data_IF_127099531609
#
_entry.id   IF_127099531609
#
_cell.length_a   1.000
_cell.length_b   1.000
_cell.length_c   1.000
_cell.angle_alpha   90.00
_cell.angle_beta   90.00
_cell.angle_gamma   90.00
#
_symmetry.space_group_name_H-M   'P 1'
#
loop_
_entity.id
_entity.type
_entity.pdbx_description
1 polymer ?
#
# COMPACT_ATOMS: atom_id res chain seq x y z
N UNK A 1 -9.47 -8.44 12.55
CA UNK A 1 -7.73 -8.40 12.85
C UNK A 1 -7.01 -9.60 12.44
N UNK A 2 -7.31 -11.08 12.69
CA UNK A 2 -6.49 -12.50 12.37
C UNK A 2 -6.41 -12.73 11.05
N UNK A 3 -7.56 -11.99 10.11
CA UNK A 3 -7.56 -12.91 8.97
C UNK A 3 -7.40 -11.72 7.53
N UNK A 4 -5.88 -10.68 8.25
CA UNK A 4 -5.55 -9.65 7.32
C UNK A 4 -4.07 -10.54 6.96
N UNK A 5 -3.36 -10.41 7.91
CA UNK A 5 -2.01 -11.06 7.73
C UNK A 5 -1.89 -12.78 6.86
N UNK A 6 -2.82 -13.33 7.14
CA UNK A 6 -3.07 -14.61 6.39
C UNK A 6 -2.88 -14.59 4.73
N UNK A 7 -3.84 -13.18 4.41
CA UNK A 7 -4.19 -12.72 2.94
C UNK A 7 -2.93 -12.41 2.65
N UNK A 8 -2.00 -11.73 3.55
CA UNK A 8 -0.79 -11.13 3.30
C UNK A 8 0.43 -12.09 2.59
N UNK A 9 0.20 -12.99 3.23
CA UNK A 9 1.68 -14.07 2.91
C UNK A 9 1.94 -14.66 1.68
N UNK A 10 0.53 -14.74 1.10
CA UNK A 10 0.35 -15.35 -0.28
C UNK A 10 1.05 -14.29 -1.58
N UNK A 11 0.37 -13.11 -1.13
CA UNK A 11 0.80 -11.84 -1.88
C UNK A 11 2.54 -11.30 -1.91
N UNK A 12 2.65 -11.75 -0.23
CA UNK A 12 4.42 -11.23 -0.39
C UNK A 12 5.15 -12.34 -0.75
N UNK A 13 4.61 -13.56 -0.69
CA UNK A 13 6.01 -14.67 -1.76
C UNK A 13 5.84 -14.42 -3.04
N UNK A 14 4.41 -14.16 -3.50
CA UNK A 14 4.69 -13.68 -5.13
C UNK A 14 5.28 -12.45 -5.42
N UNK A 15 5.36 -11.71 -4.95
CA UNK A 15 6.04 -10.26 -4.51
C UNK A 15 7.77 -10.61 -4.70
N UNK A 16 8.19 -11.61 -3.60
CA UNK A 16 9.46 -11.88 -3.88
C UNK A 16 9.92 -12.93 -4.63
N UNK A 17 8.88 -14.00 -5.05
CA UNK A 17 9.54 -14.57 -6.78
C UNK A 17 9.28 -13.66 -7.48
N UNK A 18 8.68 -12.71 -8.25
CA UNK A 18 8.82 -11.73 -9.37
C UNK A 18 10.10 -10.63 -8.84
N UNK A 19 10.64 -10.32 -7.31
CA UNK A 19 11.92 -9.68 -7.28
C UNK A 19 12.97 -10.49 -7.65
N UNK A 20 12.64 -12.02 -7.23
CA UNK A 20 14.06 -13.05 -7.41
C UNK A 20 14.41 -12.95 -9.35
N UNK A 21 13.19 -13.12 -9.83
CA UNK A 21 13.03 -13.37 -11.17
C UNK A 21 13.77 -12.34 -11.83
N UNK A 22 13.30 -11.08 -11.24
CA UNK A 22 13.66 -9.75 -11.96
C UNK A 22 15.46 -9.65 -11.76
N UNK A 23 15.64 -10.01 -10.68
CA UNK A 23 17.29 -9.95 -10.22
C UNK A 23 18.26 -10.75 -11.17
N UNK A 24 17.11 -12.50 -11.47
CA UNK A 24 17.99 -13.07 -12.33
C UNK A 24 18.29 -12.94 -14.08
N UNK A 25 17.44 -12.25 -14.05
CA UNK A 25 16.75 -11.72 -15.69
C UNK A 25 17.87 -10.40 -15.69
N UNK A 26 17.75 -9.89 -14.89
CA UNK A 26 19.20 -8.40 -14.61
C UNK A 26 20.37 -9.44 -15.24
N UNK A 27 20.64 -10.00 -14.67
CA UNK A 27 22.18 -11.20 -13.83
C UNK A 27 22.81 -11.68 -15.60
N UNK A 28 21.47 -12.21 -16.04
CA UNK A 28 21.49 -12.81 -17.72
C UNK A 28 21.75 -11.90 -18.83
N UNK A 29 21.00 -10.58 -18.61
CA UNK A 29 21.39 -9.34 -19.21
C UNK A 29 22.80 -8.63 -19.29
N UNK A 30 23.12 -8.68 -17.83
CA UNK A 30 24.72 -8.26 -17.91
C UNK A 30 25.51 -9.28 -18.57
N UNK A 31 25.50 -10.66 -18.78
CA UNK A 31 26.33 -11.60 -19.72
C UNK A 31 26.23 -12.45 -18.57
N UNK A 32 26.15 -13.24 -17.32
CA UNK A 32 26.05 -13.83 -16.46
C UNK A 32 25.38 -15.25 -17.23
N UNK A 33 26.03 -16.34 -16.63
CA UNK A 33 25.26 -18.07 -17.28
C UNK A 33 24.51 -18.04 -15.48
N UNK A 34 22.96 -18.72 -15.76
CA UNK A 34 22.55 -19.15 -15.20
C UNK A 34 23.19 -20.40 -14.46
N UNK A 35 23.61 -20.75 -13.38
CA UNK A 35 24.06 -22.34 -12.62
C UNK A 35 23.13 -22.19 -11.75
N UNK A 36 22.69 -23.59 -11.15
CA UNK A 36 22.13 -24.14 -10.46
C UNK A 36 23.05 -24.73 -9.08
N UNK A 37 23.29 -23.80 -8.34
CA UNK A 37 24.54 -23.61 -7.59
C UNK A 37 23.96 -23.04 -6.19
N UNK A 38 24.47 -23.54 -5.59
CA UNK A 38 24.57 -22.72 -3.51
C UNK A 38 24.38 -21.21 -4.08
N UNK A 39 24.88 -20.43 -4.97
CA UNK A 39 24.82 -18.91 -5.05
C UNK A 39 23.65 -18.65 -5.39
N UNK A 40 22.80 -19.31 -6.35
CA UNK A 40 21.54 -19.38 -6.75
C UNK A 40 20.31 -19.21 -5.58
N UNK A 41 20.81 -20.55 -4.89
CA UNK A 41 19.65 -20.93 -3.72
C UNK A 41 19.91 -19.89 -2.32
N UNK A 42 21.25 -19.20 -2.14
CA UNK A 42 21.17 -18.11 -1.17
C UNK A 42 21.07 -17.11 -2.17
N UNK A 43 20.95 -16.85 -3.19
CA UNK A 43 19.99 -15.60 -3.86
C UNK A 43 19.03 -15.26 -3.77
N UNK A 44 18.07 -16.67 -3.90
CA UNK A 44 16.42 -16.85 -3.37
C UNK A 44 16.12 -16.70 -2.12
N UNK A 45 16.88 -16.78 -1.79
CA UNK A 45 16.73 -17.23 -0.14
C UNK A 45 16.63 -15.41 0.74
N UNK A 46 17.77 -15.16 0.36
CA UNK A 46 18.00 -13.54 0.69
C UNK A 46 16.72 -12.59 0.33
N UNK A 47 16.54 -12.99 -0.86
CA UNK A 47 15.47 -12.28 -1.84
C UNK A 47 14.42 -12.72 -0.89
N UNK A 48 13.74 -13.62 -0.33
CA UNK A 48 12.48 -13.84 0.48
C UNK A 48 12.58 -13.44 1.69
N UNK A 49 13.69 -13.02 2.13
CA UNK A 49 13.62 -12.58 3.67
C UNK A 49 14.00 -11.27 3.68
N UNK A 50 14.66 -10.33 2.54
CA UNK A 50 14.37 -8.97 1.90
C UNK A 50 12.87 -8.57 2.00
N UNK A 51 12.22 -9.79 1.14
CA UNK A 51 10.80 -9.50 0.54
C UNK A 51 10.04 -9.55 1.71
N UNK A 52 10.01 -10.49 2.72
CA UNK A 52 9.17 -10.73 3.67
C UNK A 52 9.16 -9.57 5.24
N UNK A 53 10.98 -9.55 5.26
CA UNK A 53 11.09 -8.54 6.47
C UNK A 53 10.20 -6.84 6.07
N UNK A 54 10.52 -6.53 4.83
CA UNK A 54 10.56 -4.97 4.25
C UNK A 54 8.81 -5.23 4.44
N UNK A 55 8.23 -5.88 3.48
CA UNK A 55 6.82 -6.50 4.09
C UNK A 55 5.87 -5.98 4.88
N UNK A 56 6.44 -6.77 6.04
CA UNK A 56 5.92 -6.82 7.14
C UNK A 56 6.07 -5.69 8.01
N UNK A 57 7.53 -4.86 7.79
CA UNK A 57 7.49 -4.03 8.63
C UNK A 57 6.77 -2.61 8.13
N UNK A 58 6.90 -2.26 6.52
CA UNK A 58 6.26 -1.25 5.85
C UNK A 58 4.36 -1.66 6.58
N UNK A 59 4.33 -2.72 6.32
CA UNK A 59 2.47 -2.76 6.33
C UNK A 59 2.28 -2.74 8.17
N UNK A 60 3.05 -2.90 8.97
CA UNK A 60 2.75 -2.67 10.17
C UNK A 60 2.86 -1.19 10.71
N UNK A 61 3.84 -0.84 10.26
CA UNK A 61 3.94 1.01 9.85
C UNK A 61 2.46 1.87 9.57
N UNK A 62 2.44 1.10 8.39
CA UNK A 62 0.91 2.04 7.63
C UNK A 62 -0.18 1.21 8.60
N UNK A 63 -0.26 -0.08 8.99
CA UNK A 63 -1.53 -0.44 9.76
C UNK A 63 -1.87 0.74 11.11
N UNK A 64 -0.32 1.25 11.95
CA UNK A 64 -0.44 1.83 12.54
C UNK A 64 -0.63 3.53 12.09
N UNK A 65 -0.12 3.73 11.46
CA UNK A 65 -0.48 4.93 10.76
C UNK A 65 -2.28 5.36 10.49
N UNK A 66 -3.00 3.85 10.24
CA UNK A 66 -4.08 3.85 9.79
C UNK A 66 -4.87 4.14 10.70
N UNK A 67 -4.46 4.02 11.89
CA UNK A 67 -5.16 3.76 13.58
C UNK A 67 -4.95 5.49 13.93
N UNK A 68 -4.00 6.09 13.61
CA UNK A 68 -3.33 7.57 14.21
C UNK A 68 -4.30 8.39 13.21
N UNK A 69 -4.28 7.95 11.86
CA UNK A 69 -5.46 9.43 10.92
C UNK A 69 -6.42 8.44 10.86
N UNK A 70 -7.16 8.23 11.40
CA UNK A 70 -8.54 7.28 11.15
C UNK A 70 -9.44 8.30 10.59
N UNK A 71 -9.44 9.15 10.91
CA UNK A 71 -10.58 10.59 9.98
C UNK A 71 -9.77 11.00 8.61
N UNK A 72 -8.56 10.82 8.66
CA UNK A 72 -7.61 11.59 7.73
C UNK A 72 -6.90 10.78 6.99
N UNK A 73 -7.15 9.23 6.41
CA UNK A 73 -6.08 8.48 6.00
C UNK A 73 -6.13 8.73 4.81
N UNK A 74 -6.39 9.40 3.65
CA UNK A 74 -6.56 9.83 2.67
C UNK A 74 -5.33 11.49 2.64
N UNK A 75 -5.24 12.00 3.90
CA UNK A 75 -4.36 13.36 3.64
C UNK A 75 -3.34 13.04 3.02
N UNK A 76 -2.94 14.59 2.46
CA UNK A 76 -1.55 14.63 2.35
C UNK A 76 -0.54 14.91 2.98
N UNK A 77 -1.15 14.90 4.56
CA UNK A 77 -0.28 14.81 5.86
C UNK A 77 0.14 13.61 5.88
N UNK A 78 -0.89 12.25 5.85
CA UNK A 78 -0.55 11.11 6.44
C UNK A 78 0.21 10.73 5.33
N UNK A 79 0.07 11.11 3.84
CA UNK A 79 0.53 10.41 2.41
C UNK A 79 2.43 10.44 3.00
N UNK A 80 2.33 12.08 3.20
CA UNK A 80 3.86 12.57 3.57
C UNK A 80 4.69 11.59 4.29
N UNK A 81 4.04 11.81 5.72
CA UNK A 81 4.57 10.88 6.77
C UNK A 81 4.55 9.56 6.63
N UNK A 82 3.88 8.57 6.16
CA UNK A 82 3.70 6.99 5.83
C UNK A 82 5.10 6.96 4.75
N UNK A 83 5.20 7.79 3.79
CA UNK A 83 6.45 7.59 2.82
C UNK A 83 7.78 8.36 3.50
N UNK A 84 8.01 8.97 4.54
CA UNK A 84 9.11 9.60 5.10
C UNK A 84 9.37 8.20 6.04
N UNK A 85 8.79 8.12 6.56
CA UNK A 85 8.81 7.10 7.83
C UNK A 85 9.10 5.78 7.70
N UNK A 86 8.41 5.34 5.96
CA UNK A 86 8.94 4.17 5.31
C UNK A 86 9.84 4.16 5.00
N UNK A 87 10.60 5.13 4.26
CA UNK A 87 12.06 5.51 4.09
C UNK A 87 12.71 5.02 5.10
N UNK A 88 12.92 5.71 5.72
CA UNK A 88 13.53 5.24 6.91
C UNK A 88 13.34 3.85 7.85
N UNK A 89 12.50 3.65 7.97
CA UNK A 89 12.07 2.61 8.02
C UNK A 89 12.64 1.28 7.30
N UNK A 90 12.69 1.26 5.68
CA UNK A 90 13.40 0.44 4.88
C UNK A 90 14.79 0.47 5.36
N UNK A 91 14.89 1.44 5.27
CA UNK A 91 16.72 1.63 5.15
C UNK A 91 17.43 1.08 6.62
N UNK A 92 16.77 0.89 7.94
CA UNK A 92 16.70 0.42 8.97
C UNK A 92 16.79 -0.87 8.60
N UNK A 93 15.70 -1.94 8.23
CA UNK A 93 15.34 -3.24 8.33
C UNK A 93 16.34 -4.08 6.97
N UNK A 94 16.83 -3.08 6.45
CA UNK A 94 17.78 -3.82 5.07
C UNK A 94 19.19 -3.32 6.20
N UNK A 95 19.51 -2.55 6.99
CA UNK A 95 20.79 -2.52 7.32
C UNK A 95 20.47 -3.77 8.64
N UNK A 96 19.45 -3.86 9.40
CA UNK A 96 19.46 -4.86 10.33
C UNK A 96 19.49 -6.85 9.32
N UNK A 97 19.24 -6.44 8.01
CA UNK A 97 19.56 -8.21 7.54
C UNK A 97 20.65 -7.76 7.40
N UNK A 98 21.24 -7.11 6.52
CA UNK A 98 22.28 -7.12 6.23
C UNK A 98 23.66 -7.71 7.44
N UNK A 99 23.50 -6.49 8.36
CA UNK A 99 24.07 -6.76 9.66
C UNK A 99 23.97 -8.57 10.22
N UNK A 100 22.62 -9.21 9.57
CA UNK A 100 22.01 -10.07 10.33
C UNK A 100 23.08 -11.66 9.15
N UNK A 101 23.06 -11.09 7.97
CA UNK A 101 23.70 -11.75 7.07
C UNK A 101 25.36 -11.83 7.26
N UNK A 102 25.67 -10.82 6.95
CA UNK A 102 27.09 -10.38 7.11
C UNK A 102 28.03 -10.98 8.24
N UNK A 103 27.60 -10.35 9.50
CA UNK A 103 28.19 -10.48 10.85
C UNK A 103 27.67 -11.98 11.64
N UNK A 104 26.62 -12.32 11.38
CA UNK A 104 25.84 -13.64 12.15
C UNK A 104 26.24 -15.11 11.15
N UNK A 105 25.76 -14.55 9.98
CA UNK A 105 25.62 -15.76 8.93
C UNK A 105 27.21 -16.22 8.17
N UNK A 106 27.81 -15.30 7.94
CA UNK A 106 29.29 -14.71 7.13
C UNK A 106 30.40 -15.08 7.87
N UNK A 107 29.63 -14.38 9.39
CA UNK A 107 31.05 -14.52 10.50
C UNK A 107 32.47 -13.07 10.19
N UNK A 108 31.79 -12.13 9.50
CA UNK A 108 32.66 -11.04 9.53
C UNK A 108 32.25 -10.43 10.63
N UNK A 109 33.34 -9.93 11.08
CA UNK A 109 33.45 -8.89 12.40
C UNK A 109 32.34 -7.79 12.45
N UNK A 110 31.99 -7.60 13.29
CA UNK A 110 31.20 -6.16 13.63
C UNK A 110 31.85 -5.20 13.24
N UNK A 111 32.94 -4.94 13.50
CA UNK A 111 33.48 -3.77 13.49
C UNK A 111 34.03 -3.30 12.07
N UNK A 112 34.43 -4.58 10.99
CA UNK A 112 34.57 -4.95 9.69
C UNK A 112 33.53 -4.23 9.38
N UNK A 113 32.53 -5.00 9.01
CA UNK A 113 31.37 -5.07 8.87
C UNK A 113 31.00 -3.09 8.48
N UNK A 114 30.72 -2.69 10.13
CA UNK A 114 30.43 -1.24 10.16
C UNK A 114 31.46 -0.65 9.34
N UNK A 115 33.05 -0.77 8.99
CA UNK A 115 33.79 0.07 8.22
C UNK A 115 33.63 -0.23 7.01
N UNK A 116 33.29 -1.25 6.38
CA UNK A 116 32.59 -1.52 4.89
C UNK A 116 31.45 -0.98 4.13
N UNK A 117 30.63 -0.59 5.27
CA UNK A 117 29.08 -0.31 4.70
C UNK A 117 29.09 0.88 4.09
N UNK A 118 28.87 0.89 2.64
CA UNK A 118 28.64 1.84 1.65
C UNK A 118 27.08 1.59 1.17
N UNK A 119 27.06 3.02 0.83
CA UNK A 119 25.13 3.56 0.52
C UNK A 119 24.96 2.52 -0.76
N UNK A 120 26.08 2.24 -1.72
CA UNK A 120 25.71 1.30 -2.80
C UNK A 120 25.15 0.17 -2.52
N UNK A 121 25.29 -0.07 -1.57
CA UNK A 121 25.30 -1.70 -0.75
C UNK A 121 23.68 -1.44 -0.19
N UNK A 122 22.67 -0.60 -0.23
CA UNK A 122 21.18 -0.30 -0.12
C UNK A 122 20.76 -0.11 -1.59
N UNK A 123 21.27 0.56 -2.05
CA UNK A 123 20.45 1.04 -3.21
C UNK A 123 19.54 0.37 -3.70
N UNK A 124 19.87 -0.80 -4.38
CA UNK A 124 19.03 -2.16 -4.95
C UNK A 124 18.15 -2.82 -4.05
N UNK A 125 18.30 -2.77 -3.02
CA UNK A 125 16.88 -3.09 -2.28
C UNK A 125 15.97 -1.89 -1.82
N UNK A 126 16.62 -1.07 -1.86
CA UNK A 126 15.88 0.54 -1.48
C UNK A 126 15.28 0.61 -2.76
N UNK A 127 15.24 0.50 -3.89
CA UNK A 127 14.47 0.88 -5.01
C UNK A 127 13.98 0.15 -5.34
N UNK A 128 13.92 -1.11 -5.56
CA UNK A 128 13.03 -2.83 -4.90
C UNK A 128 11.61 -2.02 -3.96
N UNK A 129 12.20 -1.74 -2.98
CA UNK A 129 11.13 -1.52 -1.97
C UNK A 129 10.40 -0.42 -2.13
N UNK A 130 11.10 0.64 -2.67
CA UNK A 130 9.91 1.57 -2.93
C UNK A 130 9.27 1.93 -4.56
N UNK A 131 9.73 0.74 -4.84
CA UNK A 131 8.95 0.83 -6.23
C UNK A 131 7.89 -0.52 -6.28
N UNK A 132 7.87 -1.10 -5.25
CA UNK A 132 6.61 -1.68 -4.36
C UNK A 132 5.61 -0.91 -3.10
N UNK A 133 6.76 -0.43 -2.80
CA UNK A 133 5.83 0.58 -1.75
C UNK A 133 4.97 1.83 -2.79
N UNK A 134 5.30 2.21 -3.86
CA UNK A 134 4.64 3.03 -4.92
C UNK A 134 3.53 2.11 -5.61
N UNK A 135 3.65 1.38 -6.16
CA UNK A 135 2.48 0.81 -6.55
C UNK A 135 1.69 0.13 -5.79
N UNK A 136 1.54 -0.48 -4.58
CA UNK A 136 0.86 -0.95 -3.28
C UNK A 136 0.31 0.53 -2.85
N UNK A 137 0.96 1.81 -2.84
CA UNK A 137 -0.18 3.47 -2.66
C UNK A 137 -0.85 3.28 -3.29
N UNK A 138 -0.69 3.56 -4.96
CA UNK A 138 -0.85 3.78 -6.27
C UNK A 138 -2.18 3.11 -6.18
N UNK A 139 -2.23 1.63 -6.08
CA UNK A 139 -3.30 0.60 -5.94
C UNK A 139 -4.35 1.33 -4.49
N UNK A 140 -3.81 1.67 -3.45
CA UNK A 140 -4.78 1.90 -2.75
C UNK A 140 -5.48 3.14 -2.59
N UNK A 141 -4.71 4.22 -3.01
CA UNK A 141 -5.41 5.18 -3.81
C UNK A 141 -6.18 5.36 -4.88
N UNK A 142 -6.17 4.80 -5.78
CA UNK A 142 -7.36 4.52 -6.73
C UNK A 142 -8.83 3.73 -5.77
N UNK A 143 -8.29 2.46 -5.10
CA UNK A 143 -9.32 1.98 -4.74
C UNK A 143 -10.34 3.21 -4.03
N UNK A 144 -9.63 4.16 -2.92
CA UNK A 144 -10.20 5.11 -2.24
C UNK A 144 -11.29 5.93 -3.32
N UNK A 145 -10.28 5.98 -3.97
CA UNK A 145 -11.11 7.28 -4.93
C UNK A 145 -12.87 6.88 -5.61
N UNK A 146 -12.03 5.39 -6.34
CA UNK A 146 -13.35 4.74 -6.90
C UNK A 146 -14.71 4.62 -5.31
N UNK A 147 -14.63 4.27 -4.27
CA UNK A 147 -15.23 4.37 -3.33
C UNK A 147 -15.83 5.26 -2.98
N UNK A 148 -15.22 6.51 -2.72
CA UNK A 148 -15.42 7.98 -2.86
C UNK A 148 -16.53 8.65 -3.66
N UNK A 149 -16.41 8.41 -5.20
CA UNK A 149 -17.28 8.41 -6.70
C UNK A 149 -18.52 7.86 -6.10
N UNK A 150 -18.60 6.52 -6.10
CA UNK A 150 -19.36 6.03 -5.94
C UNK A 150 -20.57 6.45 -4.81
N UNK A 151 -19.80 6.77 -3.74
CA UNK A 151 -20.38 7.29 -2.86
C UNK A 151 -21.12 8.34 -2.77
N UNK A 152 -20.20 9.67 -3.73
CA UNK A 152 -21.01 10.57 -3.85
C UNK A 152 -22.33 10.50 -4.83
N UNK A 153 -22.06 9.90 -5.77
CA UNK A 153 -23.26 9.41 -6.59
C UNK A 153 -24.37 9.01 -6.24
N UNK A 154 -24.53 7.73 -5.05
CA UNK A 154 -25.50 7.75 -4.20
C UNK A 154 -26.22 9.02 -3.28
N UNK A 155 -24.94 9.52 -3.80
CA UNK A 155 -25.85 11.24 -2.19
C UNK A 155 -26.67 11.90 -3.22
N UNK A 156 -26.23 12.08 -4.49
CA UNK A 156 -26.94 12.62 -5.87
C UNK A 156 -27.97 12.51 -5.99
N UNK A 157 -27.75 10.71 -6.24
CA UNK A 157 -29.16 10.24 -6.30
C UNK A 157 -30.02 9.59 -5.46
N UNK A 158 -30.04 9.66 -4.24
CA UNK A 158 -30.76 10.12 -2.89
C UNK A 158 -31.29 11.37 -2.88
N UNK A 159 -30.61 12.95 -3.56
CA UNK A 159 -30.69 13.64 -2.85
C UNK A 159 -32.14 14.14 -4.05
N UNK A 160 -31.64 13.47 -5.30
CA UNK A 160 -32.89 13.72 -6.83
C UNK A 160 -34.25 13.16 -6.12
N UNK A 161 -33.86 11.56 -5.71
CA UNK A 161 -34.92 11.22 -5.20
C UNK A 161 -35.58 11.96 -4.10
N UNK A 162 -35.02 12.41 -3.00
CA UNK A 162 -35.89 13.53 -1.59
C UNK A 162 -36.50 14.51 -2.55
N UNK A 163 -36.04 15.16 -3.30
CA UNK A 163 -36.64 16.21 -3.82
C UNK A 163 -37.73 16.12 -4.73
N UNK A 164 -37.59 14.75 -5.93
CA UNK A 164 -39.13 14.34 -6.72
C UNK A 164 -39.55 14.08 -5.91
N UNK A 165 -40.00 13.13 -4.54
CA UNK A 165 -40.32 12.91 -4.05
C UNK A 165 -41.29 14.29 -3.35
N UNK A 166 -40.81 15.17 -2.53
CA UNK A 166 -40.93 16.34 -2.15
C UNK A 166 -41.69 17.19 -2.80
N UNK A 167 -41.45 16.97 -4.78
CA UNK A 167 -42.36 18.10 -5.50
C UNK A 167 -43.42 16.84 -5.67
N UNK A 168 -43.71 15.95 -5.83
CA UNK A 168 -44.64 15.16 -5.95
C UNK A 168 -45.83 15.33 -5.04
N UNK A 169 -45.37 15.41 -3.59
CA UNK A 169 -46.39 15.29 -2.67
C UNK A 169 -47.06 17.33 -2.35
N UNK A 170 -46.16 18.15 -3.28
CA UNK A 170 -46.68 19.29 -3.40
C UNK A 170 -47.64 19.57 -4.62
N UNK A 171 -47.57 18.60 -5.29
CA UNK A 171 -48.60 18.73 -6.81
C UNK A 171 -50.03 17.44 -6.17
N UNK A 172 -49.81 17.21 -4.85
CA UNK A 172 -51.23 16.32 -4.69
C UNK A 172 -52.54 17.20 -4.93
N UNK A 173 -53.39 16.07 -5.21
CA UNK A 173 -54.35 16.61 -5.73
C UNK A 173 -55.22 17.54 -4.94
N UNK A 174 -54.82 17.00 -3.55
CA UNK A 174 -55.69 17.50 -2.06
C UNK A 174 -55.28 18.54 -1.85
N UNK A 175 -53.67 18.97 -2.03
CA UNK A 175 -53.78 20.67 -1.66
C UNK A 175 -54.19 21.49 -2.87
N UNK A 176 -54.02 20.90 -4.16
CA UNK A 176 -54.54 21.65 -5.49
C UNK A 176 -55.98 21.86 -5.14
N UNK A 177 -57.08 21.11 -4.64
CA UNK A 177 -58.10 20.86 -4.72
C UNK A 177 -58.35 22.02 -3.47
N UNK A 178 -57.53 21.80 -2.15
CA UNK A 178 -57.66 23.38 -0.97
C UNK A 178 -57.28 24.79 -1.64
N UNK A 179 -56.33 24.28 -2.85
CA UNK A 179 -55.88 25.88 -3.06
C UNK A 179 -57.01 26.22 -3.96
N UNK A 180 -57.70 26.04 -4.87
CA UNK A 180 -58.74 25.73 -5.42
C UNK A 180 -59.99 26.28 -4.95
N UNK A 181 -60.20 25.67 -3.76
CA UNK A 181 -61.45 25.97 -2.69
C UNK A 181 -61.40 27.19 -2.52
N UNK A 182 -60.07 27.65 -1.54
CA UNK A 182 -60.42 28.90 -1.11
C UNK A 182 -60.57 29.69 -1.95
N UNK A 183 -60.10 30.04 -3.36
CA UNK A 183 -59.82 30.95 -4.33
C UNK A 183 -61.27 30.66 -4.89
N UNK A 184 -62.42 29.83 -4.42
CA UNK A 184 -63.51 30.13 -5.31
C UNK A 184 -64.68 30.03 -4.10
N UNK A 185 -63.77 30.64 -2.82
CA UNK A 185 -64.77 30.89 -2.01
C UNK A 185 -64.77 32.59 -1.66
N UNK A 186 -64.13 33.49 -2.16
CA UNK A 186 -63.61 34.78 -2.28
C UNK A 186 -64.66 35.57 -3.32
#
# INVERSE_FOLDING_TARGET
MKNKYVKEFPRTLYIGLIVFCIIISIKVLNGDAIHFDENLKLTFFYTLLYSFSLQIANTTLFQYLDKVFENERFSKKRIFIGFVSSFFLSILVIFCIRLFMNVIIEGIPMINFLKTETPSDYILSSVFTFVVLLIFHMINLYKAYNENKVKEQKIIAGTASAKFESLKNQIDPHFLFNSLNVLSSL
#
